data_IF_819798783696
#
_entry.id   IF_819798783696
#
_cell.length_a   1.000
_cell.length_b   1.000
_cell.length_c   1.000
_cell.angle_alpha   90.00
_cell.angle_beta   90.00
_cell.angle_gamma   90.00
#
_symmetry.space_group_name_H-M   'P 1'
#
loop_
_entity.id
_entity.type
_entity.pdbx_description
1 polymer ?
#
# COMPACT_ATOMS: atom_id res chain seq x y z
N UNK A 1 2.76 -2.38 6.85
CA UNK A 1 1.83 -1.81 7.58
C UNK A 1 2.43 -0.72 8.52
N UNK A 2 2.73 0.47 8.37
CA UNK A 2 3.14 1.31 9.42
C UNK A 2 2.22 1.20 11.13
N UNK A 3 2.58 1.30 11.86
CA UNK A 3 1.29 0.49 13.05
C UNK A 3 0.95 2.19 13.48
N UNK A 4 1.26 3.12 12.82
CA UNK A 4 0.87 4.68 13.35
C UNK A 4 -0.33 4.59 11.79
N UNK A 5 -0.34 4.45 11.07
CA UNK A 5 -1.70 4.58 9.99
C UNK A 5 -2.25 3.26 10.37
N UNK A 6 -2.65 2.25 10.91
CA UNK A 6 -2.83 1.29 11.13
C UNK A 6 -3.62 1.42 12.23
N UNK A 7 -3.31 2.51 13.41
CA UNK A 7 -4.10 2.69 14.61
C UNK A 7 -5.08 3.93 14.04
N UNK A 8 -4.45 4.91 13.13
CA UNK A 8 -5.40 5.82 12.78
C UNK A 8 -6.48 5.15 11.95
N UNK A 9 -6.77 4.16 11.43
CA UNK A 9 -7.90 3.27 10.33
C UNK A 9 -8.24 2.97 11.56
N UNK A 10 -7.66 2.47 12.51
CA UNK A 10 -8.59 1.26 13.60
C UNK A 10 -9.53 2.61 14.91
N UNK A 11 -9.04 3.83 14.57
CA UNK A 11 -10.02 4.64 15.43
C UNK A 11 -10.51 5.41 14.46
N UNK A 12 -10.54 5.24 13.73
CA UNK A 12 -11.58 6.05 12.62
C UNK A 12 -12.72 4.86 12.53
N UNK A 13 -12.93 3.65 12.20
CA UNK A 13 -13.17 2.41 12.00
C UNK A 13 -14.09 2.55 13.62
N UNK A 14 -13.83 2.36 14.83
CA UNK A 14 -14.07 2.19 16.06
C UNK A 14 -14.99 3.67 15.89
N UNK A 15 -14.46 4.76 16.20
CA UNK A 15 -15.36 6.15 16.08
C UNK A 15 -16.51 6.09 14.97
N UNK A 16 -16.66 5.58 13.85
CA UNK A 16 -18.07 5.37 13.53
C UNK A 16 -18.55 4.57 13.70
N UNK A 17 -18.21 2.87 14.02
CA UNK A 17 -18.68 2.11 14.57
C UNK A 17 -19.20 2.14 16.12
N UNK A 18 -18.75 2.24 16.82
CA UNK A 18 -18.99 2.57 18.21
C UNK A 18 -19.93 3.51 18.69
N UNK A 19 -20.47 4.23 18.21
CA UNK A 19 -21.81 4.82 18.76
C UNK A 19 -22.87 4.63 18.35
N UNK A 20 -22.78 3.58 17.40
CA UNK A 20 -24.02 2.87 16.68
C UNK A 20 -24.33 1.62 17.66
N UNK A 21 -23.31 1.07 18.44
CA UNK A 21 -23.29 -0.24 18.94
C UNK A 21 -23.23 -0.19 20.39
N UNK A 22 -23.12 0.76 21.16
CA UNK A 22 -22.62 1.24 22.37
C UNK A 22 -23.40 0.93 23.37
N UNK A 23 -24.95 1.05 23.25
CA UNK A 23 -25.85 0.79 24.18
C UNK A 23 -26.73 -0.36 23.42
N UNK A 24 -26.61 -1.48 22.38
CA UNK A 24 -27.30 -2.43 21.46
C UNK A 24 -26.58 -3.86 22.66
N UNK A 25 -27.50 -4.52 22.08
CA UNK A 25 -27.99 -5.61 23.65
C UNK A 25 -27.87 -7.06 22.91
N UNK A 26 -28.18 -6.55 21.83
CA UNK A 26 -28.38 -7.91 20.65
C UNK A 26 -28.31 -7.47 19.27
N UNK A 27 -27.61 -8.63 18.44
CA UNK A 27 -27.20 -8.00 16.86
C UNK A 27 -25.83 -7.54 16.36
N UNK A 28 -24.80 -7.26 17.19
CA UNK A 28 -24.12 -6.30 17.60
C UNK A 28 -23.12 -6.82 16.34
N UNK A 29 -22.71 -7.91 16.06
CA UNK A 29 -22.18 -8.29 15.07
C UNK A 29 -22.81 -7.84 13.63
N UNK A 30 -23.53 -8.39 13.10
CA UNK A 30 -24.67 -7.89 12.38
C UNK A 30 -25.00 -6.98 12.05
N UNK A 31 -24.67 -5.68 13.25
CA UNK A 31 -24.79 -4.21 12.35
C UNK A 31 -23.48 -3.35 12.86
N UNK A 32 -22.30 -4.26 13.05
CA UNK A 32 -21.19 -3.84 12.75
C UNK A 32 -20.91 -4.26 11.68
N UNK A 33 -21.28 -5.44 10.84
CA UNK A 33 -21.15 -5.86 9.12
C UNK A 33 -22.08 -4.93 8.17
N UNK A 34 -23.12 -4.19 8.49
CA UNK A 34 -23.51 -3.25 7.81
C UNK A 34 -23.15 -2.13 7.96
N UNK A 35 -22.60 -1.85 9.34
CA UNK A 35 -21.51 -0.06 9.30
C UNK A 35 -20.16 0.05 8.36
N UNK A 36 -19.71 -1.31 8.58
CA UNK A 36 -18.53 -1.17 7.91
C UNK A 36 -19.09 -1.14 5.74
N UNK A 37 -19.55 -2.29 6.07
CA UNK A 37 -19.79 -1.96 4.32
C UNK A 37 -20.81 -1.15 3.77
N UNK A 38 -21.48 0.07 4.49
CA UNK A 38 -21.89 0.94 3.98
C UNK A 38 -23.11 1.47 3.15
N UNK A 39 -22.88 0.54 2.31
CA UNK A 39 -23.69 0.89 1.04
C UNK A 39 -23.44 -0.61 0.08
N UNK A 40 -23.02 -1.57 0.03
CA UNK A 40 -23.28 -3.23 0.08
C UNK A 40 -24.20 -4.18 1.13
N UNK A 41 -25.76 -3.75 1.14
CA UNK A 41 -26.48 -4.66 1.87
C UNK A 41 -26.60 -6.00 1.32
N UNK A 42 -26.21 -5.96 0.08
CA UNK A 42 -26.48 -7.50 -0.36
C UNK A 42 -25.43 -8.24 0.23
N UNK A 43 -23.59 -7.83 0.13
CA UNK A 43 -23.11 -8.47 0.60
C UNK A 43 -22.75 -8.23 2.19
N UNK A 44 -23.66 -7.59 3.08
CA UNK A 44 -23.56 -8.30 4.44
C UNK A 44 -24.54 -9.01 4.64
N UNK A 45 -25.45 -9.29 3.79
CA UNK A 45 -26.74 -10.66 3.82
C UNK A 45 -25.87 -11.32 4.15
N UNK A 46 -25.32 -11.84 2.51
CA UNK A 46 -24.49 -13.11 2.10
C UNK A 46 -23.27 -13.27 3.38
N UNK A 47 -22.61 -12.16 4.11
CA UNK A 47 -21.47 -12.79 4.59
C UNK A 47 -22.65 -13.30 6.57
N UNK A 48 -23.48 -12.69 6.90
CA UNK A 48 -24.20 -12.90 7.64
C UNK A 48 -24.72 -14.39 7.35
N UNK A 49 -25.34 -15.00 6.46
CA UNK A 49 -25.45 -16.15 6.10
C UNK A 49 -24.36 -17.22 6.09
N UNK A 50 -23.44 -16.69 5.70
CA UNK A 50 -22.63 -17.44 5.08
C UNK A 50 -21.48 -18.37 6.69
N UNK A 51 -21.91 -17.06 7.77
CA UNK A 51 -21.65 -17.30 8.77
C UNK A 51 -22.45 -17.51 10.03
N UNK A 52 -23.32 -17.93 9.60
CA UNK A 52 -24.83 -18.20 10.91
C UNK A 52 -24.66 -16.80 11.60
N UNK A 53 -24.57 -15.51 11.18
CA UNK A 53 -25.13 -14.41 11.90
C UNK A 53 -26.15 -13.69 11.96
N UNK A 54 -26.82 -14.10 13.42
CA UNK A 54 -28.19 -13.74 13.26
C UNK A 54 -28.46 -12.00 13.76
N UNK A 55 -29.23 -11.53 13.35
CA UNK A 55 -29.77 -10.21 13.22
C UNK A 55 -30.31 -9.49 14.69
N UNK A 56 -30.11 -11.05 15.60
CA UNK A 56 -30.96 -10.57 16.88
C UNK A 56 -30.27 -11.71 18.21
N UNK A 57 -28.97 -12.08 17.18
CA UNK A 57 -27.83 -13.02 18.42
C UNK A 57 -27.57 -12.38 19.50
N UNK A 58 -27.51 -12.93 20.48
CA UNK A 58 -26.93 -12.29 22.08
C UNK A 58 -25.29 -12.42 21.67
N UNK A 59 -24.90 -11.84 22.74
CA UNK A 59 -23.17 -11.08 22.73
C UNK A 59 -22.45 -12.69 23.14
N UNK A 60 -22.72 -13.42 23.16
CA UNK A 60 -22.35 -14.87 23.48
C UNK A 60 -22.26 -15.49 22.56
N UNK A 61 -23.22 -15.67 21.82
CA UNK A 61 -23.56 -15.95 20.10
C UNK A 61 -22.57 -15.23 19.47
N UNK A 62 -22.47 -13.98 19.21
CA UNK A 62 -21.86 -12.98 18.34
C UNK A 62 -20.12 -13.37 18.81
N UNK A 63 -20.09 -13.89 20.50
CA UNK A 63 -18.49 -14.20 20.82
C UNK A 63 -18.31 -15.46 19.96
N UNK A 64 -19.31 -16.67 20.56
CA UNK A 64 -18.40 -17.76 19.32
C UNK A 64 -18.45 -18.04 18.14
N UNK A 65 -19.33 -17.50 17.70
CA UNK A 65 -18.71 -17.10 15.93
C UNK A 65 -17.19 -16.53 16.24
N UNK A 66 -16.75 -15.39 16.87
CA UNK A 66 -15.51 -14.63 16.74
C UNK A 66 -14.65 -15.72 17.73
N UNK A 67 -14.91 -16.62 18.45
CA UNK A 67 -14.12 -17.37 19.05
C UNK A 67 -13.63 -18.14 18.39
N UNK A 68 -14.12 -19.12 17.17
CA UNK A 68 -14.15 -20.31 16.41
C UNK A 68 -13.18 -20.15 15.32
N UNK A 69 -12.95 -18.49 15.01
CA UNK A 69 -12.31 -17.92 14.27
C UNK A 69 -10.67 -17.48 14.68
N UNK A 70 -10.45 -16.97 15.54
CA UNK A 70 -9.28 -16.58 16.57
C UNK A 70 -8.50 -17.48 17.79
N UNK A 71 -9.49 -18.47 18.07
CA UNK A 71 -8.98 -19.06 19.18
C UNK A 71 -9.37 -18.43 20.94
N UNK A 72 -9.71 -19.26 21.43
CA UNK A 72 -10.58 -18.82 22.78
C UNK A 72 -9.35 -17.92 23.64
N UNK A 73 -7.82 -18.27 23.59
CA UNK A 73 -7.02 -17.57 23.89
C UNK A 73 -7.03 -15.84 24.35
N UNK A 74 -7.49 -15.46 23.35
CA UNK A 74 -7.40 -13.93 22.91
C UNK A 74 -8.13 -13.13 23.48
N UNK A 75 -9.70 -13.77 23.81
CA UNK A 75 -10.73 -13.11 24.21
C UNK A 75 -11.11 -12.72 25.89
N UNK A 76 -10.15 -13.08 26.82
CA UNK A 76 -9.92 -13.12 28.04
C UNK A 76 -9.97 -12.02 28.36
N UNK A 77 -10.26 -10.98 28.37
CA UNK A 77 -10.17 -9.67 28.62
C UNK A 77 -11.54 -8.53 28.54
N UNK A 78 -12.37 -8.49 29.66
CA UNK A 78 -13.86 -7.88 29.64
C UNK A 78 -13.35 -6.50 29.31
N UNK A 79 -12.91 -5.16 29.25
CA UNK A 79 -12.47 -4.29 28.75
C UNK A 79 -12.36 -4.08 27.25
N UNK A 80 -11.77 -5.16 26.52
CA UNK A 80 -11.74 -5.53 25.41
C UNK A 80 -12.81 -6.09 24.34
N UNK A 81 -14.37 -6.61 24.94
CA UNK A 81 -15.11 -7.26 24.45
C UNK A 81 -15.87 -6.32 23.12
N UNK A 82 -16.03 -5.04 23.11
CA UNK A 82 -16.45 -4.43 22.16
C UNK A 82 -15.59 -4.15 21.19
N UNK A 83 -14.44 -3.62 21.51
CA UNK A 83 -13.25 -3.77 20.77
C UNK A 83 -12.54 -5.02 19.72
N UNK A 84 -13.07 -6.17 20.00
CA UNK A 84 -12.87 -7.36 19.61
C UNK A 84 -13.90 -7.41 18.63
N UNK A 85 -14.89 -7.41 18.65
CA UNK A 85 -15.99 -7.50 17.77
C UNK A 85 -15.79 -6.73 16.51
N UNK A 86 -15.17 -5.19 17.17
CA UNK A 86 -15.29 -4.52 15.74
C UNK A 86 -13.84 -5.15 15.20
N UNK A 87 -13.25 -5.46 15.58
CA UNK A 87 -11.72 -6.09 14.59
C UNK A 87 -11.96 -7.07 13.95
N UNK A 88 -12.94 -7.98 14.45
CA UNK A 88 -13.68 -9.21 13.68
C UNK A 88 -14.62 -9.20 12.86
N UNK A 89 -15.43 -8.35 12.77
CA UNK A 89 -16.41 -7.77 12.05
C UNK A 89 -15.46 -7.16 10.56
N UNK A 90 -14.28 -6.25 11.22
CA UNK A 90 -13.27 -5.91 10.04
C UNK A 90 -12.77 -7.07 9.43
N UNK A 91 -12.47 -7.85 10.19
CA UNK A 91 -11.97 -9.09 9.33
C UNK A 91 -12.54 -10.12 8.54
N UNK A 92 -13.79 -10.16 9.17
CA UNK A 92 -15.24 -11.03 8.34
C UNK A 92 -15.47 -10.28 7.04
N UNK A 93 -15.68 -9.15 7.31
CA UNK A 93 -15.48 -8.19 6.03
C UNK A 93 -14.45 -8.65 5.58
N UNK A 94 -12.89 -8.03 5.44
CA UNK A 94 -12.07 -7.85 4.53
C UNK A 94 -11.41 -9.41 4.21
N UNK A 95 -12.04 -10.33 4.51
CA UNK A 95 -11.45 -11.83 4.43
C UNK A 95 -12.30 -12.49 3.30
N UNK A 96 -14.26 -11.92 2.85
CA UNK A 96 -14.31 -11.73 1.82
C UNK A 96 -14.02 -11.37 0.87
N UNK A 97 -14.13 -9.97 1.10
CA UNK A 97 -13.52 -9.12 -0.03
C UNK A 97 -11.83 -9.35 -0.77
N UNK A 98 -11.05 -9.61 -0.41
CA UNK A 98 -10.01 -10.16 -0.47
C UNK A 98 -10.38 -11.13 -1.36
N UNK A 99 -10.65 -12.13 -0.94
CA UNK A 99 -11.12 -13.57 -1.73
C UNK A 99 -11.58 -13.64 -2.74
N UNK A 100 -12.87 -12.87 -2.90
CA UNK A 100 -13.54 -12.11 -4.31
C UNK A 100 -12.68 -11.38 -5.23
N UNK A 101 -11.94 -10.44 -4.99
CA UNK A 101 -10.84 -9.63 -5.38
C UNK A 101 -10.07 -10.53 -6.15
N UNK A 102 -9.70 -12.29 -5.24
CA UNK A 102 -8.46 -12.62 -5.69
C UNK A 102 -9.21 -13.39 -6.52
N UNK A 103 -10.60 -14.14 -6.74
CA UNK A 103 -11.10 -15.07 -7.29
C UNK A 103 -12.08 -14.07 -8.65
N UNK A 104 -12.13 -13.19 -8.68
CA UNK A 104 -12.77 -12.22 -10.16
C UNK A 104 -11.12 -11.72 -10.99
N UNK A 105 -9.81 -11.84 -10.35
CA UNK A 105 -8.96 -12.29 -10.92
C UNK A 105 -8.76 -13.52 -11.92
N UNK A 106 -9.28 -14.11 -11.18
CA UNK A 106 -9.03 -16.03 -11.66
C UNK A 106 -10.13 -16.09 -12.79
N UNK A 107 -11.36 -15.80 -12.38
CA UNK A 107 -12.62 -15.92 -13.34
C UNK A 107 -12.86 -15.68 -15.15
N UNK A 108 -11.93 -14.49 -14.93
CA UNK A 108 -11.35 -13.89 -16.21
C UNK A 108 -10.59 -15.20 -17.19
N UNK A 109 -10.04 -15.96 -16.67
CA UNK A 109 -9.25 -16.69 -17.02
C UNK A 109 -9.67 -17.91 -17.94
N UNK A 110 -11.21 -18.56 -17.97
CA UNK A 110 -11.75 -19.87 -18.15
C UNK A 110 -13.04 -19.54 -18.83
N UNK A 111 -13.04 -19.76 -20.38
CA UNK A 111 -13.58 -19.38 -21.32
C UNK A 111 -13.33 -19.52 -22.57
N UNK A 112 -12.30 -20.63 -23.29
CA UNK A 112 -12.89 -21.49 -24.61
C UNK A 112 -11.68 -22.42 -25.05
N UNK A 113 -11.06 -22.90 -25.02
CA UNK A 113 -10.58 -24.19 -25.09
C UNK A 113 -10.18 -24.38 -26.53
N UNK A 114 -9.02 -24.17 -27.42
CA UNK A 114 -8.16 -24.95 -28.06
C UNK A 114 -6.74 -24.04 -28.69
N UNK A 115 -5.74 -25.18 -28.15
CA UNK A 115 -4.29 -24.76 -28.40
C UNK A 115 -3.24 -24.25 -27.38
N UNK A 116 -2.13 -24.64 -26.53
CA UNK A 116 -1.63 -23.70 -25.37
C UNK A 116 -1.17 -23.35 -25.74
N UNK A 117 -1.66 -21.26 -25.96
CA UNK A 117 -0.68 -20.65 -26.33
C UNK A 117 0.56 -20.43 -25.32
N UNK A 118 1.75 -19.74 -25.46
CA UNK A 118 2.68 -19.44 -24.80
C UNK A 118 2.38 -18.80 -23.44
N UNK A 119 2.83 -19.14 -22.67
CA UNK A 119 2.60 -18.63 -21.18
C UNK A 119 2.46 -17.49 -21.38
N UNK A 120 1.31 -16.84 -20.74
CA UNK A 120 0.50 -15.20 -21.14
C UNK A 120 1.69 -14.42 -20.50
N UNK A 121 2.17 -13.13 -21.11
CA UNK A 121 3.61 -12.27 -20.43
C UNK A 121 3.39 -12.26 -19.10
N UNK A 122 4.01 -12.46 -18.10
CA UNK A 122 3.60 -12.16 -17.17
C UNK A 122 3.59 -10.39 -17.14
N UNK A 123 2.68 -9.69 -16.59
CA UNK A 123 2.57 -8.46 -17.09
C UNK A 123 3.39 -7.90 -15.87
N UNK A 124 4.15 -7.71 -16.45
CA UNK A 124 5.71 -6.48 -15.38
C UNK A 124 5.12 -5.40 -14.61
N UNK A 125 4.87 -5.70 -13.69
CA UNK A 125 4.54 -4.99 -12.23
C UNK A 125 5.91 -4.03 -12.58
N UNK A 126 5.51 -3.04 -12.84
CA UNK A 126 7.12 -2.08 -12.35
C UNK A 126 7.18 -1.06 -11.24
N UNK A 127 8.15 -1.28 -10.76
CA UNK A 127 8.24 0.55 -9.52
C UNK A 127 8.40 1.46 -9.83
N UNK A 128 8.16 2.67 -9.57
CA UNK A 128 8.84 3.67 -9.08
C UNK A 128 9.66 4.10 -7.98
N UNK A 129 10.92 4.48 -8.16
CA UNK A 129 11.89 4.68 -7.09
C UNK A 129 12.28 5.98 -7.50
N UNK A 130 11.92 6.77 -6.20
CA UNK A 130 12.39 8.43 -5.59
C UNK A 130 13.55 8.28 -5.15
N UNK A 131 14.24 8.99 -5.50
CA UNK A 131 15.69 9.21 -4.46
C UNK A 131 15.90 10.99 -4.90
N UNK A 132 16.64 11.26 -3.34
CA UNK A 132 17.06 12.68 -3.47
C UNK A 132 18.79 12.59 -3.50
N UNK A 133 18.97 13.11 -4.27
CA UNK A 133 20.74 13.04 -4.09
C UNK A 133 21.64 14.41 -4.19
N UNK A 134 22.78 14.35 -3.99
CA UNK A 134 23.47 15.29 -4.40
C UNK A 134 23.67 15.47 -5.64
N UNK A 135 23.98 17.02 -6.23
CA UNK A 135 23.98 17.21 -7.73
C UNK A 135 25.13 16.60 -8.40
N UNK A 136 26.48 16.06 -7.51
CA UNK A 136 27.60 15.91 -8.02
C UNK A 136 27.33 14.16 -8.31
N UNK A 137 26.62 13.35 -7.71
CA UNK A 137 26.07 12.35 -8.01
C UNK A 137 25.12 11.90 -9.16
N UNK A 138 23.71 13.19 -9.45
CA UNK A 138 23.21 13.38 -10.87
C UNK A 138 23.49 13.81 -11.80
N UNK A 139 24.41 14.28 -11.72
CA UNK A 139 25.15 14.53 -12.87
C UNK A 139 25.96 13.54 -13.83
N UNK A 140 25.94 12.45 -13.58
CA UNK A 140 26.37 11.06 -14.39
C UNK A 140 25.09 10.80 -15.46
N UNK A 141 23.76 11.02 -14.97
CA UNK A 141 22.75 10.45 -15.72
C UNK A 141 21.44 11.66 -16.13
N UNK A 142 20.79 11.32 -17.02
CA UNK A 142 20.11 11.42 -18.00
C UNK A 142 18.82 11.34 -17.87
N UNK A 143 17.68 12.15 -18.17
CA UNK A 143 16.45 11.69 -18.54
C UNK A 143 16.25 11.16 -19.43
N UNK A 144 15.14 10.03 -19.97
CA UNK A 144 14.91 9.13 -20.57
C UNK A 144 15.75 7.70 -20.55
N UNK A 145 17.21 7.76 -19.92
CA UNK A 145 18.36 7.10 -20.58
C UNK A 145 18.03 5.29 -19.81
N UNK A 146 17.97 4.29 -19.72
CA UNK A 146 18.45 3.07 -19.21
C UNK A 146 19.79 3.44 -17.99
N UNK A 147 19.22 2.79 -16.72
CA UNK A 147 20.55 2.93 -16.01
C UNK A 147 20.00 1.42 -15.57
N UNK A 148 21.28 0.84 -15.19
CA UNK A 148 21.75 -0.71 -14.62
C UNK A 148 21.67 -0.56 -13.07
N UNK A 149 21.60 -1.79 -12.55
CA UNK A 149 21.63 -2.35 -10.84
C UNK A 149 22.45 -1.49 -10.25
N UNK A 150 23.96 -1.45 -10.97
CA UNK A 150 25.05 -0.96 -9.97
C UNK A 150 24.68 0.69 -10.16
N UNK A 151 24.38 1.55 -10.81
CA UNK A 151 23.85 2.79 -11.16
C UNK A 151 23.09 2.86 -9.81
N UNK A 152 21.60 2.17 -9.73
CA UNK A 152 21.06 2.15 -9.03
C UNK A 152 21.78 1.86 -7.73
N UNK A 153 21.85 0.88 -7.27
CA UNK A 153 22.61 1.21 -6.01
C UNK A 153 23.38 2.23 -5.28
N UNK A 154 24.29 2.77 -6.88
CA UNK A 154 25.07 3.97 -6.15
C UNK A 154 24.14 5.29 -6.01
N UNK A 155 23.02 5.10 -6.60
CA UNK A 155 22.15 6.11 -6.17
C UNK A 155 21.49 6.22 -4.70
N UNK A 156 20.66 5.04 -4.59
CA UNK A 156 20.35 4.44 -3.10
C UNK A 156 21.54 4.76 -2.08
N UNK A 157 22.68 4.60 -2.29
CA UNK A 157 24.03 4.91 -1.32
C UNK A 157 24.14 5.93 -1.25
N UNK A 158 24.00 7.06 -2.13
CA UNK A 158 24.08 8.59 -1.80
C UNK A 158 22.91 9.63 -1.41
N UNK A 159 21.69 8.48 -1.40
CA UNK A 159 20.56 8.90 -1.65
C UNK A 159 19.96 9.74 0.27
N UNK A 160 19.97 11.22 0.49
CA UNK A 160 19.22 11.62 1.30
C UNK A 160 17.73 11.16 1.99
N UNK A 161 17.28 10.99 0.77
CA UNK A 161 15.82 10.79 0.50
C UNK A 161 15.10 9.45 0.19
N UNK A 162 14.40 9.00 0.17
CA UNK A 162 13.99 7.23 -0.55
C UNK A 162 12.47 7.76 -0.40
N UNK A 163 11.62 7.01 -1.65
CA UNK A 163 10.29 6.62 -1.28
C UNK A 163 10.28 5.52 -3.12
N UNK A 164 9.31 4.06 -3.00
CA UNK A 164 9.14 3.28 -3.74
C UNK A 164 7.82 2.78 -3.58
N UNK A 165 6.77 2.69 -4.84
CA UNK A 165 5.65 2.73 -4.90
C UNK A 165 5.65 2.24 -6.14
N UNK A 166 4.25 2.01 -6.60
CA UNK A 166 3.55 0.77 -7.02
C UNK A 166 3.09 2.17 -9.32
N UNK A 167 3.72 3.42 -8.99
CA UNK A 167 3.19 4.16 -9.50
C UNK A 167 3.74 4.43 -11.45
N UNK A 168 4.10 3.62 -11.40
CA UNK A 168 5.09 3.18 -12.44
C UNK A 168 4.37 3.20 -14.31
N UNK A 169 3.54 3.24 -13.99
CA UNK A 169 2.21 2.78 -15.02
C UNK A 169 1.05 4.05 -15.29
N UNK A 170 1.00 4.48 -13.95
CA UNK A 170 -0.70 5.41 -13.68
C UNK A 170 0.68 7.25 -13.59
N UNK A 171 1.07 7.49 -14.81
CA UNK A 171 1.28 8.88 -14.85
C UNK A 171 0.68 10.14 -13.58
N UNK A 172 -0.98 9.73 -13.83
CA UNK A 172 -1.58 10.48 -13.18
C UNK A 172 -1.47 10.33 -12.09
N UNK A 173 -0.84 9.53 -11.52
CA UNK A 173 -0.94 9.16 -9.62
C UNK A 173 0.36 9.52 -8.80
N UNK A 174 1.49 9.49 -10.33
CA UNK A 174 3.03 9.79 -9.83
C UNK A 174 3.11 11.16 -9.77
N UNK A 175 2.31 11.79 -9.81
CA UNK A 175 2.12 13.80 -10.19
C UNK A 175 2.16 14.05 -8.71
N UNK A 176 1.18 13.35 -7.63
CA UNK A 176 0.75 14.11 -6.30
C UNK A 176 1.90 14.16 -5.51
N UNK A 177 2.86 12.98 -5.75
CA UNK A 177 4.48 13.05 -4.95
C UNK A 177 5.14 14.71 -5.41
N UNK A 178 5.47 14.37 -6.48
CA UNK A 178 5.77 15.42 -7.37
C UNK A 178 5.40 16.88 -7.56
N UNK A 179 4.27 16.85 -7.42
CA UNK A 179 3.19 18.21 -7.18
C UNK A 179 3.92 18.98 -5.55
N UNK A 180 3.98 17.75 -4.76
CA UNK A 180 4.46 18.65 -2.95
C UNK A 180 5.82 19.32 -3.43
N UNK A 181 6.53 18.53 -4.14
CA UNK A 181 8.00 18.80 -4.02
C UNK A 181 7.80 20.56 -4.97
N UNK A 182 8.62 21.09 -4.29
CA UNK A 182 8.99 22.69 -5.21
C UNK A 182 10.55 22.58 -6.31
N UNK A 183 10.29 22.47 -7.21
CA UNK A 183 11.07 21.78 -8.14
C UNK A 183 11.49 23.25 -8.93
N UNK A 184 12.78 23.09 -9.66
CA UNK A 184 13.22 24.03 -10.37
C UNK A 184 13.81 24.06 -11.22
N UNK A 185 13.60 24.89 -12.86
CA UNK A 185 14.62 24.04 -13.70
C UNK A 185 15.80 24.81 -14.24
N UNK A 186 16.36 24.76 -12.97
CA UNK A 186 17.78 25.00 -12.86
C UNK A 186 18.72 23.60 -13.32
N UNK A 187 19.55 23.95 -14.66
CA UNK A 187 20.40 22.91 -15.04
C UNK A 187 21.18 22.26 -13.70
N UNK A 188 21.47 21.21 -13.44
CA UNK A 188 22.29 20.57 -13.01
C UNK A 188 24.03 20.46 -13.08
N UNK A 189 23.80 21.02 -14.47
CA UNK A 189 25.44 21.35 -14.37
C UNK A 189 25.69 23.12 -13.57
N UNK A 190 24.70 23.50 -13.58
CA UNK A 190 25.10 24.90 -13.31
C UNK A 190 25.01 25.05 -11.65
N UNK A 191 24.26 24.52 -11.29
CA UNK A 191 23.99 24.21 -9.39
C UNK A 191 25.13 23.85 -8.82
N UNK A 192 25.23 24.01 -7.41
CA UNK A 192 26.47 23.74 -6.28
C UNK A 192 26.21 22.02 -6.30
N UNK A 193 27.36 21.58 -6.06
CA UNK A 193 27.71 19.86 -6.57
C UNK A 193 27.01 19.30 -4.83
N UNK A 194 26.94 20.03 -3.51
CA UNK A 194 25.85 19.55 -2.37
C UNK A 194 24.12 19.92 -3.04
N UNK A 195 24.01 20.43 -3.94
CA UNK A 195 22.67 20.78 -3.91
C UNK A 195 21.79 19.55 -4.24
N UNK A 196 20.29 19.49 -3.61
CA UNK A 196 19.59 18.36 -3.63
C UNK A 196 18.90 18.35 -4.98
N UNK A 197 19.35 16.78 -5.50
CA UNK A 197 18.27 17.03 -6.81
C UNK A 197 17.65 15.29 -6.85
N UNK A 198 15.89 15.83 -7.24
CA UNK A 198 14.99 14.90 -7.26
C UNK A 198 15.46 13.50 -8.47
N UNK A 199 15.15 12.53 -8.51
CA UNK A 199 15.16 11.64 -9.55
C UNK A 199 14.22 10.39 -9.39
N UNK A 200 13.70 10.85 -10.61
CA UNK A 200 12.44 9.51 -10.36
C UNK A 200 13.27 8.40 -11.43
N UNK A 201 13.09 7.11 -11.14
CA UNK A 201 13.47 5.91 -11.95
C UNK A 201 12.22 4.76 -11.75
N UNK A 202 12.26 4.44 -12.94
CA UNK A 202 11.02 3.53 -13.33
C UNK A 202 11.89 2.06 -13.27
N UNK A 203 11.76 1.28 -12.33
CA UNK A 203 12.15 -0.08 -12.71
C UNK A 203 11.14 -1.50 -12.92
N UNK A 204 11.93 -1.59 -14.33
CA UNK A 204 11.01 -2.92 -14.63
C UNK A 204 11.41 -3.97 -13.38
N UNK A 205 10.07 -4.85 -13.38
CA UNK A 205 10.12 -6.41 -12.37
C UNK A 205 10.78 -5.46 -11.00
N UNK A 206 9.94 -4.53 -10.72
CA UNK A 206 10.73 -3.79 -9.21
C UNK A 206 9.51 -4.17 -8.04
N UNK A 207 8.48 -5.26 -8.52
CA UNK A 207 7.48 -5.09 -7.72
C UNK A 207 8.06 -4.96 -6.03
N UNK A 208 9.11 -6.39 -5.66
CA UNK A 208 9.85 -6.20 -4.00
C UNK A 208 10.51 -5.28 -3.83
N UNK A 209 10.55 -4.28 -3.97
CA UNK A 209 10.74 -2.61 -3.97
C UNK A 209 10.33 -2.03 -3.44
N UNK A 210 8.58 -2.22 -3.85
CA UNK A 210 7.66 -1.27 -3.14
C UNK A 210 7.23 -1.43 -1.73
N UNK A 211 7.16 -0.17 -1.14
CA UNK A 211 7.18 -0.24 0.29
C UNK A 211 8.59 -0.12 1.63
N UNK A 212 9.13 -0.87 0.52
CA UNK A 212 10.52 -0.79 1.08
C UNK A 212 11.13 0.85 1.49
N UNK A 213 11.68 0.74 2.56
CA UNK A 213 11.51 2.35 3.28
C UNK A 213 13.46 2.49 3.99
N UNK A 214 14.07 1.05 3.41
CA UNK A 214 15.63 1.38 3.93
C UNK A 214 16.37 1.39 2.88
N UNK A 215 17.38 1.47 2.54
CA UNK A 215 18.79 1.47 1.60
C UNK A 215 18.70 0.21 1.35
N UNK A 216 19.13 -0.73 2.59
CA UNK A 216 19.52 -2.26 2.00
C UNK A 216 18.68 -3.16 1.72
N UNK A 217 17.18 -3.04 2.10
CA UNK A 217 16.02 -3.44 1.48
C UNK A 217 16.01 -3.64 0.19
N UNK A 218 16.21 -2.07 -0.20
CA UNK A 218 15.51 -1.77 -1.71
C UNK A 218 16.81 -2.48 -2.02
N UNK A 219 18.31 -2.72 -2.20
CA UNK A 219 19.17 -3.28 -2.70
C UNK A 219 18.84 -4.63 -3.05
N UNK A 220 19.03 -5.26 -1.91
CA UNK A 220 18.65 -6.73 -1.83
C UNK A 220 17.33 -7.66 -2.54
N UNK A 221 16.34 -6.07 -2.99
CA UNK A 221 14.86 -6.80 -4.01
C UNK A 221 15.67 -5.79 -5.39
N UNK A 222 16.26 -5.48 -5.78
CA UNK A 222 17.00 -4.95 -7.20
C UNK A 222 16.45 -6.23 -7.74
N UNK A 223 15.56 -6.14 -8.85
CA UNK A 223 15.68 -7.28 -10.33
C UNK A 223 16.93 -7.68 -10.83
N UNK A 224 17.81 -9.08 -10.78
CA UNK A 224 18.78 -9.48 -11.22
C UNK A 224 19.67 -9.40 -12.43
N UNK A 225 17.95 -8.73 -13.48
CA UNK A 225 18.15 -8.41 -14.79
C UNK A 225 17.68 -7.22 -15.06
N UNK A 226 17.02 -6.68 -13.70
CA UNK A 226 15.90 -5.23 -14.26
C UNK A 226 16.73 -4.20 -15.06
N UNK A 227 16.38 -3.77 -15.73
CA UNK A 227 17.20 -2.39 -15.99
C UNK A 227 16.12 -0.94 -15.79
N UNK A 228 16.27 -0.02 -15.20
CA UNK A 228 15.73 0.79 -15.34
C UNK A 228 15.40 1.92 -15.60
N UNK A 229 14.64 2.94 -15.71
CA UNK A 229 14.50 3.72 -16.83
C UNK A 229 14.39 5.27 -16.16
N UNK A 230 15.76 6.82 -16.21
CA UNK A 230 15.59 7.50 -15.54
C UNK A 230 13.79 8.35 -16.01
N UNK A 231 12.85 8.76 -15.22
CA UNK A 231 12.05 9.65 -16.27
C UNK A 231 11.69 10.99 -16.24
N UNK A 232 12.62 11.27 -14.68
CA UNK A 232 12.94 13.06 -14.10
C UNK A 232 14.08 13.01 -13.52
N UNK A 233 14.51 14.24 -13.56
CA UNK A 233 15.67 14.82 -13.20
C UNK A 233 15.55 16.09 -12.54
N UNK A 234 15.44 16.61 -11.56
CA UNK A 234 15.11 17.85 -11.30
C UNK A 234 15.31 18.64 -9.81
N UNK A 235 15.96 19.72 -10.10
CA UNK A 235 16.48 20.34 -8.67
C UNK A 235 15.80 20.76 -8.08
N UNK A 236 15.83 20.42 -6.81
CA UNK A 236 14.52 20.93 -5.39
C UNK A 236 15.50 22.22 -5.16
N UNK A 237 13.86 23.19 -4.91
CA UNK A 237 14.32 24.58 -4.69
C UNK A 237 15.34 24.94 -3.17
N UNK A 238 16.19 25.78 -3.20
CA UNK A 238 17.33 25.75 -2.28
C UNK A 238 16.38 25.70 -0.75
N UNK A 239 16.98 24.76 0.26
CA UNK A 239 16.43 24.76 1.68
C UNK A 239 14.90 24.15 1.47
N UNK A 240 14.50 24.06 0.47
CA UNK A 240 12.86 22.90 0.36
C UNK A 240 13.24 22.22 0.98
N UNK A 241 12.05 21.89 1.74
CA UNK A 241 11.60 20.90 2.21
C UNK A 241 10.26 20.38 2.03
N UNK A 242 9.19 21.04 1.58
CA UNK A 242 8.09 20.67 0.94
C UNK A 242 7.90 19.12 -0.04
N UNK A 243 6.95 18.22 0.58
CA UNK A 243 6.94 17.25 0.18
C UNK A 243 7.96 16.36 0.39
N UNK A 244 9.31 16.55 1.20
CA UNK A 244 10.16 15.84 1.57
C UNK A 244 9.38 14.54 2.64
N UNK A 245 8.40 15.26 3.44
CA UNK A 245 7.94 14.26 4.24
C UNK A 245 7.07 13.20 4.12
N UNK A 246 6.78 13.23 2.70
CA UNK A 246 6.43 11.57 2.11
C UNK A 246 7.34 10.79 1.48
N UNK A 247 8.58 11.03 2.06
CA UNK A 247 9.90 10.57 1.67
C UNK A 247 10.46 10.10 2.73
N UNK A 248 11.23 8.68 3.01
CA UNK A 248 11.86 8.12 4.65
C UNK A 248 13.26 8.87 4.48
N UNK A 249 13.33 9.20 4.94
CA UNK A 249 14.95 9.98 5.62
C UNK A 249 15.95 8.93 5.88
N UNK A 250 16.77 9.20 5.02
CA UNK A 250 18.28 8.14 5.45
C UNK A 250 19.40 8.66 6.10
#
# INVERSE_FOLDING_TARGET
>A
MQPSKLKELYQQVYDQVYPQIKDQKLGVLATVIHVILDSDQTQAEKIRQEWGIEGNSSWEEDLSIVSNVIGYNLIRSKKMEQFIIILIASAIVGVPACLKYIQDTKQKSDSNSKTPPPPPPKKSECASLYLVVPASVARKFTEGKPINQAEVEELIDNASYLLCTNMCTNEQKADRVQEKLVLTEDKITDISEQREVYIKINIADGQDMIGKQIPYALKSNLPAHGQGVIRKIACIEYLSVSGLEEFNRI
#
